data_IF_396453831670
#
_entry.id   IF_396453831670
#
_cell.length_a   1.000
_cell.length_b   1.000
_cell.length_c   1.000
_cell.angle_alpha   90.00
_cell.angle_beta   90.00
_cell.angle_gamma   90.00
#
_symmetry.space_group_name_H-M   'P 1'
#
loop_
_entity.id
_entity.type
_entity.pdbx_description
1 polymer ?
#
# COMPACT_ATOMS: atom_id res chain seq x y z
N UNK A 1 -10.37 -1.90 -5.32
CA UNK A 1 -11.32 -2.66 -4.90
C UNK A 1 -11.10 -2.87 -3.04
N UNK A 2 -11.60 -2.39 -2.02
CA UNK A 2 -11.07 -2.79 -0.49
C UNK A 2 -12.01 -4.16 0.02
N UNK A 3 -11.02 -4.55 0.89
CA UNK A 3 -11.79 -6.12 1.30
C UNK A 3 -12.74 -5.83 1.77
N UNK A 4 -13.35 -4.90 2.53
CA UNK A 4 -14.94 -4.90 3.13
C UNK A 4 -15.79 -4.95 1.82
N UNK A 5 -15.38 -4.43 1.26
CA UNK A 5 -16.52 -4.24 -0.49
C UNK A 5 -16.24 -5.10 -0.96
N UNK A 6 -15.29 -6.52 -1.31
CA UNK A 6 -15.48 -7.35 -1.85
C UNK A 6 -15.92 -8.25 -0.79
N UNK A 7 -16.33 -8.11 0.61
CA UNK A 7 -17.31 -9.21 1.29
C UNK A 7 -18.49 -8.20 1.66
N UNK A 8 -18.81 -7.36 0.45
CA UNK A 8 -20.48 -6.74 0.30
C UNK A 8 -20.88 -6.08 1.66
N UNK A 9 -19.88 -5.38 1.98
CA UNK A 9 -20.27 -4.77 2.82
C UNK A 9 -20.07 -3.40 2.01
N UNK A 10 -20.49 -2.20 2.86
CA UNK A 10 -21.33 -1.18 1.92
C UNK A 10 -19.80 0.02 2.50
N UNK A 11 -20.09 0.39 0.97
CA UNK A 11 -18.71 1.84 0.92
C UNK A 11 -18.54 2.86 2.11
N UNK A 12 -17.31 2.69 2.12
CA UNK A 12 -17.18 4.08 3.11
C UNK A 12 -16.06 4.59 3.16
N UNK A 13 -15.94 5.80 3.28
CA UNK A 13 -14.65 6.71 3.02
C UNK A 13 -13.14 6.06 2.89
N UNK A 14 -13.19 4.81 3.97
CA UNK A 14 -11.91 3.80 4.40
C UNK A 14 -11.47 3.40 2.89
N UNK A 15 -12.70 2.84 2.33
CA UNK A 15 -12.13 1.83 0.82
C UNK A 15 -11.76 2.67 -0.02
N UNK A 16 -12.18 3.95 0.17
CA UNK A 16 -11.73 5.06 -0.96
C UNK A 16 -9.72 5.03 -0.53
N UNK A 17 -9.55 5.46 0.47
CA UNK A 17 -8.45 5.50 1.05
C UNK A 17 -7.24 4.08 0.87
N UNK A 18 -8.02 2.76 1.23
CA UNK A 18 -7.75 1.40 0.71
C UNK A 18 -7.27 1.34 -0.36
N UNK A 19 -8.41 1.46 -1.34
CA UNK A 19 -8.03 1.22 -2.75
C UNK A 19 -7.09 2.04 -3.27
N UNK A 20 -6.98 3.49 -3.06
CA UNK A 20 -5.99 4.41 -3.49
C UNK A 20 -4.70 3.63 -3.34
N UNK A 21 -4.33 2.87 -1.44
CA UNK A 21 -3.12 2.65 -0.81
C UNK A 21 -2.93 1.20 -2.34
N UNK A 22 -3.75 0.18 -2.72
CA UNK A 22 -3.81 -1.26 -3.66
C UNK A 22 -3.12 -0.54 -4.72
N UNK A 23 -3.82 0.47 -4.80
CA UNK A 23 -3.12 1.43 -6.22
C UNK A 23 -1.45 1.85 -6.33
N UNK A 24 -1.37 2.41 -5.45
CA UNK A 24 0.05 2.99 -4.99
C UNK A 24 1.48 2.06 -4.95
N UNK A 25 0.94 0.73 -3.87
CA UNK A 25 1.42 -0.15 -4.04
C UNK A 25 1.89 -1.12 -5.38
N UNK A 26 0.60 -1.34 -5.90
CA UNK A 26 0.58 -2.15 -7.23
C UNK A 26 1.61 -1.10 -8.33
N UNK A 27 1.57 0.28 -8.31
CA UNK A 27 2.22 1.17 -9.52
C UNK A 27 3.70 1.08 -8.61
N UNK A 28 4.07 0.76 -7.61
CA UNK A 28 5.49 0.27 -7.49
C UNK A 28 6.10 -0.67 -7.45
N UNK A 29 5.29 -1.69 -7.07
CA UNK A 29 5.98 -3.22 -6.91
C UNK A 29 5.13 -3.31 -8.44
N UNK A 30 4.83 -3.56 -9.48
CA UNK A 30 4.56 -4.07 -10.76
C UNK A 30 5.38 -3.01 -11.64
N UNK A 31 4.69 -1.40 -11.63
CA UNK A 31 4.97 -0.73 -12.87
C UNK A 31 6.54 0.00 -12.73
N UNK A 32 6.64 0.03 -11.34
CA UNK A 32 7.97 0.71 -10.64
C UNK A 32 9.20 0.40 -11.78
N UNK A 33 9.28 -1.29 -11.90
CA UNK A 33 10.50 -1.65 -12.70
C UNK A 33 10.34 -0.94 -14.25
N UNK A 34 9.38 -0.57 -15.11
CA UNK A 34 9.59 0.06 -16.69
C UNK A 34 9.45 1.56 -16.20
N UNK A 35 8.96 2.36 -14.74
CA UNK A 35 9.38 3.18 -14.62
C UNK A 35 10.75 3.87 -14.34
N UNK A 36 11.64 3.25 -13.92
CA UNK A 36 13.15 3.36 -13.19
C UNK A 36 14.01 3.32 -14.34
N UNK A 37 13.18 2.32 -15.32
CA UNK A 37 14.36 2.53 -16.75
C UNK A 37 14.72 1.33 -16.95
N UNK A 38 14.87 0.44 -15.67
CA UNK A 38 15.57 -0.64 -15.52
C UNK A 38 14.74 -2.28 -16.01
N UNK A 39 14.75 -2.32 -17.62
CA UNK A 39 14.11 -3.84 -18.05
C UNK A 39 14.48 -4.82 -17.36
N UNK A 40 15.38 -4.58 -16.69
CA UNK A 40 16.15 -6.21 -16.09
C UNK A 40 15.34 -7.04 -15.11
N UNK A 41 14.48 -7.01 -15.67
CA UNK A 41 13.62 -8.50 -15.16
C UNK A 41 12.44 -8.31 -13.88
N UNK A 42 10.79 -8.05 -14.27
CA UNK A 42 9.89 -8.15 -12.85
C UNK A 42 10.13 -9.25 -12.33
N UNK A 43 9.72 -9.23 -11.40
CA UNK A 43 9.93 -10.63 -10.58
C UNK A 43 9.15 -11.67 -11.35
N UNK A 44 9.62 -12.84 -11.01
CA UNK A 44 9.12 -14.30 -11.31
C UNK A 44 7.23 -14.64 -11.41
N UNK A 45 6.67 -13.99 -12.27
CA UNK A 45 5.56 -13.83 -12.06
C UNK A 45 5.17 -12.87 -12.07
N UNK A 46 3.34 -12.41 -12.19
CA UNK A 46 2.49 -11.45 -11.99
C UNK A 46 2.32 -11.18 -10.67
N UNK A 47 3.38 -10.10 -10.06
CA UNK A 47 3.17 -9.90 -8.74
C UNK A 47 2.16 -9.49 -8.43
N UNK A 48 0.80 -9.14 -7.55
CA UNK A 48 -0.05 -9.18 -6.99
C UNK A 48 -1.27 -9.79 -7.57
N UNK A 49 -0.96 -10.64 -8.47
CA UNK A 49 -2.11 -10.92 -9.26
C UNK A 49 -3.31 -11.35 -8.70
N UNK A 50 -3.20 -12.10 -7.22
CA UNK A 50 -3.93 -12.31 -6.43
C UNK A 50 -5.09 -11.45 -5.76
N UNK A 51 -4.78 -9.98 -6.44
CA UNK A 51 -5.58 -8.86 -5.91
C UNK A 51 -6.29 -8.54 -7.01
N UNK A 52 -6.58 -9.34 -7.77
CA UNK A 52 -7.77 -9.15 -8.61
C UNK A 52 -7.91 -10.32 -9.86
N UNK A 53 -7.52 -11.82 -9.81
CA UNK A 53 -7.72 -12.95 -10.11
C UNK A 53 -8.33 -13.74 -9.01
N UNK A 54 -9.32 -14.75 -9.79
CA UNK A 54 -10.21 -15.35 -8.51
C UNK A 54 -11.48 -14.89 -8.33
N UNK A 55 -12.35 -15.16 -7.18
CA UNK A 55 -13.40 -14.98 -6.95
C UNK A 55 -13.11 -13.81 -5.70
N UNK A 56 -13.90 -12.90 -5.20
CA UNK A 56 -14.11 -11.84 -4.34
C UNK A 56 -13.76 -12.05 -3.31
N UNK A 57 -14.20 -13.51 -2.25
CA UNK A 57 -13.64 -13.86 -1.27
C UNK A 57 -12.05 -14.03 -1.45
N UNK A 58 -11.74 -14.37 -2.27
CA UNK A 58 -10.12 -15.32 -2.89
C UNK A 58 -9.69 -13.86 -2.72
N UNK A 59 -10.04 -13.14 -3.40
CA UNK A 59 -9.06 -11.70 -3.45
C UNK A 59 -9.23 -11.10 -2.28
N UNK A 60 -9.89 -11.08 -1.39
CA UNK A 60 -10.42 -10.36 0.18
C UNK A 60 -9.10 -11.17 0.66
N UNK A 61 -9.45 -12.44 1.17
CA UNK A 61 -8.38 -12.79 1.71
C UNK A 61 -6.93 -12.70 1.54
N UNK A 62 -6.50 -13.10 0.43
CA UNK A 62 -5.46 -12.47 -0.48
C UNK A 62 -4.58 -11.15 0.58
N UNK A 63 -5.79 -9.98 0.22
CA UNK A 63 -5.62 -8.90 -0.18
C UNK A 63 -5.36 -8.96 1.63
N UNK A 64 -6.30 -9.15 2.30
CA UNK A 64 -5.82 -9.22 4.02
C UNK A 64 -4.51 -9.76 4.33
N UNK A 65 -4.33 -11.13 3.93
CA UNK A 65 -2.76 -11.71 4.09
C UNK A 65 -1.76 -10.74 3.96
N UNK A 66 -1.57 -10.34 2.88
CA UNK A 66 -0.64 -9.48 2.49
C UNK A 66 -0.55 -7.98 3.07
N UNK A 67 -1.38 -7.63 4.25
CA UNK A 67 -1.89 -6.72 4.71
C UNK A 67 -0.94 -6.79 6.49
N UNK A 68 -1.26 -8.31 6.65
CA UNK A 68 0.18 -8.13 8.23
C UNK A 68 1.01 -8.00 7.80
N UNK A 69 1.81 -7.75 8.49
CA UNK A 69 3.35 -7.17 8.80
C UNK A 69 4.21 -8.31 7.93
N UNK A 70 4.46 -9.07 7.65
CA UNK A 70 5.24 -10.32 7.23
C UNK A 70 4.68 -10.40 5.90
N UNK A 71 3.19 -10.25 5.53
CA UNK A 71 3.16 -10.25 4.02
C UNK A 71 3.17 -8.91 3.41
N UNK A 72 3.33 -8.04 4.20
CA UNK A 72 3.57 -6.66 3.63
C UNK A 72 4.80 -6.19 3.39
N UNK A 73 5.97 -6.65 4.37
CA UNK A 73 7.28 -6.61 4.08
C UNK A 73 7.64 -7.44 3.07
N UNK A 74 7.36 -8.51 2.63
CA UNK A 74 7.45 -9.11 1.47
C UNK A 74 6.99 -8.77 0.00
N UNK A 75 5.57 -7.89 -0.06
CA UNK A 75 5.62 -7.27 -1.12
C UNK A 75 6.63 -5.87 -1.16
N UNK A 76 6.55 -5.84 -0.23
CA UNK A 76 8.02 -4.36 -0.04
C UNK A 76 9.31 -4.52 -0.80
N UNK A 77 9.72 -6.29 -0.54
CA UNK A 77 10.88 -6.41 -1.58
C UNK A 77 10.43 -6.25 -3.21
N UNK A 78 9.69 -6.28 -3.43
CA UNK A 78 9.69 -6.71 -4.74
C UNK A 78 9.26 -4.98 -5.84
N UNK A 79 9.48 -4.08 -4.53
CA UNK A 79 9.82 -2.75 -5.28
C UNK A 79 11.57 -2.54 -6.07
N UNK A 80 11.83 -1.80 -6.96
CA UNK A 80 12.80 -1.76 -8.04
C UNK A 80 13.48 -1.10 -6.79
N UNK A 81 14.97 -0.66 -6.63
CA UNK A 81 16.22 0.19 -5.93
C UNK A 81 15.27 1.75 -6.25
N UNK A 82 15.17 2.43 -7.45
CA UNK A 82 14.55 3.47 -7.43
C UNK A 82 12.88 3.60 -6.41
N UNK A 83 12.59 2.89 -5.93
CA UNK A 83 11.02 3.10 -4.93
C UNK A 83 11.77 2.73 -3.73
N UNK A 84 12.89 2.87 -3.31
CA UNK A 84 13.11 2.75 -2.06
C UNK A 84 12.31 3.61 -1.00
N UNK A 85 12.69 4.83 -1.56
CA UNK A 85 12.13 5.87 -0.85
C UNK A 85 10.92 5.54 -0.19
N UNK A 86 10.08 5.43 -1.12
CA UNK A 86 9.01 5.27 -1.07
C UNK A 86 8.14 3.89 -0.16
N UNK A 87 8.62 2.97 0.83
CA UNK A 87 8.96 2.21 1.39
C UNK A 87 8.39 2.52 2.76
N UNK A 88 8.99 3.51 3.60
CA UNK A 88 8.67 4.04 4.73
C UNK A 88 7.22 4.91 4.58
N UNK A 89 6.93 5.56 3.53
CA UNK A 89 5.60 5.99 3.18
C UNK A 89 4.68 4.77 3.57
N UNK A 90 4.62 3.70 2.62
CA UNK A 90 3.82 2.49 2.23
C UNK A 90 3.36 1.76 3.89
N UNK A 91 5.06 1.78 4.49
CA UNK A 91 4.53 1.63 5.73
C UNK A 91 3.67 2.04 6.95
N UNK A 92 3.48 3.41 7.07
CA UNK A 92 3.27 4.23 7.96
C UNK A 92 1.73 4.08 7.40
N UNK A 93 1.48 4.48 5.82
CA UNK A 93 -0.05 4.00 5.19
C UNK A 93 -1.15 3.01 6.06
N UNK A 94 0.25 1.76 5.85
CA UNK A 94 -0.08 0.11 6.11
C UNK A 94 -0.70 0.05 7.56
N UNK A 95 0.05 0.67 8.88
CA UNK A 95 0.06 1.26 9.84
C UNK A 95 -1.52 2.01 9.97
N UNK A 96 -1.93 2.74 9.77
CA UNK A 96 -2.48 3.46 10.03
C UNK A 96 -3.79 2.75 9.36
N UNK A 97 -3.98 1.89 8.28
CA UNK A 97 -5.40 1.25 7.69
C UNK A 97 -5.77 0.31 8.41
N UNK A 98 -4.29 -0.42 8.52
CA UNK A 98 -4.23 -2.27 9.28
C UNK A 98 -3.60 -2.46 10.77
N UNK A 99 -4.29 -1.30 11.32
CA UNK A 99 -4.33 -1.78 13.10
C UNK A 99 -4.01 -2.99 13.08
N UNK A 100 -3.40 -3.18 14.46
CA UNK A 100 -3.14 -4.68 14.63
C UNK A 100 -3.88 -4.62 16.36
N UNK A 101 -5.28 -5.11 16.49
CA UNK A 101 -5.94 -5.61 17.79
C UNK A 101 -6.57 -6.65 18.31
N UNK A 102 -5.51 -7.69 17.80
CA UNK A 102 -5.71 -9.13 18.34
C UNK A 102 -6.56 -9.62 16.89
N UNK A 103 -5.88 -8.96 15.86
CA UNK A 103 -6.75 -8.82 14.41
C UNK A 103 -6.68 -8.22 13.40
N UNK A 104 -5.97 -8.30 12.07
CA UNK A 104 -6.15 -6.16 11.43
C UNK A 104 -7.82 -6.17 11.13
N UNK A 105 -7.84 -4.94 11.89
CA UNK A 105 -8.97 -4.17 11.77
C UNK A 105 -9.37 -3.36 10.10
N UNK A 106 -9.87 -3.80 9.74
CA UNK A 106 -10.77 -3.32 8.15
C UNK A 106 -12.02 -2.73 8.80
N UNK A 107 -12.24 -2.15 9.46
CA UNK A 107 -13.73 -1.43 9.81
C UNK A 107 -13.38 0.28 9.84
N UNK A 108 -14.35 0.90 9.50
CA UNK A 108 -14.25 2.35 9.53
C UNK A 108 -14.65 3.16 10.56
N UNK A 109 -13.69 3.97 11.28
CA UNK A 109 -14.04 4.72 12.08
C UNK A 109 -14.75 6.00 11.83
N UNK A 110 -15.84 6.64 13.11
CA UNK A 110 -16.62 7.26 12.90
C UNK A 110 -15.95 8.61 12.02
N UNK A 111 -14.81 9.20 12.92
CA UNK A 111 -14.04 10.42 12.61
C UNK A 111 -12.72 10.10 11.47
N UNK A 112 -12.81 10.48 10.18
CA UNK A 112 -12.40 10.38 9.20
C UNK A 112 -10.74 11.05 9.52
N UNK A 113 -10.81 12.02 10.47
CA UNK A 113 -9.48 12.71 10.31
C UNK A 113 -8.12 11.42 11.40
N UNK A 114 -8.80 10.33 11.70
CA UNK A 114 -8.42 9.53 12.53
C UNK A 114 -7.41 8.74 11.62
N UNK A 115 -7.83 8.73 10.08
CA UNK A 115 -7.05 8.14 8.66
C UNK A 115 -6.57 9.23 7.85
N UNK A 116 -6.86 10.27 7.76
CA UNK A 116 -6.53 11.42 6.72
C UNK A 116 -5.39 11.86 7.05
N UNK A 117 -5.76 12.39 8.88
CA UNK A 117 -4.32 13.38 9.50
C UNK A 117 -3.10 12.45 8.91
N UNK A 118 -3.01 11.51 9.31
CA UNK A 118 -1.48 10.62 9.77
C UNK A 118 -1.40 10.14 8.35
N UNK A 119 -1.63 10.20 7.33
CA UNK A 119 -1.56 9.60 6.27
C UNK A 119 -1.57 10.84 4.85
N UNK A 120 -1.90 12.21 5.31
CA UNK A 120 -1.56 13.41 4.74
C UNK A 120 -0.02 13.13 5.35
N UNK A 121 0.26 13.69 7.04
CA UNK A 121 1.41 13.60 7.88
C UNK A 121 2.22 12.70 7.05
N UNK A 122 2.40 11.64 6.99
CA UNK A 122 3.40 10.40 6.67
C UNK A 122 3.75 10.83 5.11
N UNK A 123 3.05 11.50 4.03
CA UNK A 123 3.30 12.57 3.01
C UNK A 123 4.37 13.53 3.06
N UNK A 124 3.46 14.57 3.61
CA UNK A 124 4.32 15.71 4.23
C UNK A 124 6.24 15.41 4.69
N UNK A 125 6.09 14.16 5.59
CA UNK A 125 6.99 14.02 6.55
C UNK A 125 7.99 13.56 5.03
N UNK A 126 7.41 12.66 4.20
CA UNK A 126 8.52 11.73 2.92
C UNK A 126 8.88 13.36 2.02
N UNK A 127 7.88 14.04 1.95
CA UNK A 127 7.95 15.13 0.61
C UNK A 127 9.28 16.01 1.70
N UNK A 128 9.10 16.36 2.59
CA UNK A 128 9.84 17.60 3.31
C UNK A 128 11.02 16.84 3.39
N UNK A 129 11.80 15.48 3.61
CA UNK A 129 13.04 14.41 3.87
C UNK A 129 13.66 14.61 2.25
N UNK A 130 12.72 14.32 1.39
CA UNK A 130 13.06 14.05 -0.08
C UNK A 130 13.86 15.75 -0.84
N UNK A 131 12.90 16.33 -0.54
CA UNK A 131 13.72 17.50 -0.41
C UNK A 131 15.03 18.54 -0.04
N UNK A 132 14.79 17.75 1.26
CA UNK A 132 16.50 18.10 2.19
C UNK A 132 17.53 17.39 1.64
N UNK A 133 17.37 15.96 1.19
CA UNK A 133 18.32 15.25 0.34
C UNK A 133 18.59 15.83 -0.68
N UNK A 134 17.78 16.06 -1.85
CA UNK A 134 18.14 16.94 -3.30
C UNK A 134 19.29 17.88 -2.99
N UNK A 135 18.79 19.16 -1.98
CA UNK A 135 19.51 20.27 -1.85
C UNK A 135 20.74 19.99 -1.12
N UNK A 136 20.79 18.88 -0.21
CA UNK A 136 22.72 18.40 0.20
C UNK A 136 22.96 17.41 -0.63
N UNK A 137 22.85 17.35 -1.99
CA UNK A 137 23.36 17.33 -3.13
C UNK A 137 23.60 17.83 -4.66
N UNK A 138 23.17 19.09 -4.19
CA UNK A 138 23.67 20.22 -5.01
C UNK A 138 24.41 21.40 -4.54
#
# INVERSE_FOLDING_TARGET
MAIEVLLQVSHTYRHDLESFFYVLIWQCAHRGWALAGTYKKPPKGPVLSHWYTGTYDTIARGKRGDMDKNGFEAILREYPPAFECVKPLCRTIRDVLFPYFGGLFTGTPVDPKIMYDPIIKAFDDVLARLIRQKKAET
#
